data_IF_393771133754
#
_entry.id   IF_393771133754
#
_cell.length_a   1.000
_cell.length_b   1.000
_cell.length_c   1.000
_cell.angle_alpha   90.00
_cell.angle_beta   90.00
_cell.angle_gamma   90.00
#
_symmetry.space_group_name_H-M   'P 1'
#
loop_
_entity.id
_entity.type
_entity.pdbx_description
1 polymer ?
#
# COMPACT_ATOMS: atom_id res chain seq x y z
N UNK A 1 31.07 6.45 -12.47
CA UNK A 1 29.95 6.74 -13.68
C UNK A 1 28.73 5.80 -12.59
N UNK A 2 28.77 4.67 -12.37
CA UNK A 2 27.99 4.08 -11.64
C UNK A 2 27.26 4.60 -10.32
N UNK A 3 28.33 4.82 -9.65
CA UNK A 3 28.23 5.78 -8.36
C UNK A 3 26.97 6.81 -8.12
N UNK A 4 27.30 7.70 -9.11
CA UNK A 4 26.90 8.86 -9.20
C UNK A 4 25.56 8.75 -9.80
N UNK A 5 24.94 7.97 -10.82
CA UNK A 5 23.93 7.51 -10.95
C UNK A 5 23.39 6.68 -9.72
N UNK A 6 23.70 5.67 -8.98
CA UNK A 6 23.11 5.20 -7.88
C UNK A 6 22.97 6.02 -7.21
N UNK A 7 23.63 7.26 -6.15
CA UNK A 7 23.48 8.45 -5.76
C UNK A 7 22.28 9.45 -6.08
N UNK A 8 21.77 9.94 -7.65
CA UNK A 8 21.03 10.47 -8.28
C UNK A 8 19.64 9.56 -8.43
N UNK A 9 19.74 8.33 -8.45
CA UNK A 9 18.48 7.51 -8.56
C UNK A 9 18.28 7.36 -7.18
N UNK A 10 19.19 7.33 -6.16
CA UNK A 10 18.39 7.46 -4.48
C UNK A 10 17.99 8.64 -4.44
N UNK A 11 18.53 10.04 -4.28
CA UNK A 11 17.17 11.24 -4.21
C UNK A 11 16.30 11.29 -4.92
N UNK A 12 16.35 11.05 -6.49
CA UNK A 12 15.07 11.21 -7.10
C UNK A 12 14.07 9.72 -6.54
N UNK A 13 14.33 8.26 -5.67
CA UNK A 13 13.43 8.00 -5.87
C UNK A 13 13.03 8.47 -4.05
N UNK A 14 13.65 9.14 -3.16
CA UNK A 14 13.37 9.95 -2.12
C UNK A 14 12.58 11.24 -2.28
N UNK A 15 12.84 11.80 -3.37
CA UNK A 15 12.13 12.83 -3.86
C UNK A 15 10.30 12.24 -3.97
N UNK A 16 10.11 11.51 -5.04
CA UNK A 16 9.37 10.83 -5.29
C UNK A 16 8.64 9.91 -3.87
N UNK A 17 9.06 9.38 -2.76
CA UNK A 17 8.70 8.97 -1.36
C UNK A 17 8.16 10.26 -0.62
N UNK A 18 8.70 11.38 -0.95
CA UNK A 18 8.10 12.35 -0.13
C UNK A 18 6.90 12.88 -0.66
N UNK A 19 6.92 13.35 -2.07
CA UNK A 19 5.34 13.38 -3.02
C UNK A 19 4.37 12.54 -2.44
N UNK A 20 4.91 11.22 -2.67
CA UNK A 20 3.71 10.16 -2.31
C UNK A 20 2.82 9.84 -0.60
N UNK A 21 4.39 10.03 0.12
CA UNK A 21 3.98 10.30 1.27
C UNK A 21 2.99 11.81 1.67
N UNK A 22 3.53 12.92 1.19
CA UNK A 22 2.57 14.00 1.61
C UNK A 22 0.68 13.55 0.94
N UNK A 23 0.50 13.04 0.02
CA UNK A 23 -0.38 12.71 -0.56
C UNK A 23 -1.01 11.61 0.52
N UNK A 24 -1.02 10.40 0.75
CA UNK A 24 -1.17 9.77 1.40
C UNK A 24 -1.30 9.89 2.88
N UNK A 25 -0.15 10.73 3.46
CA UNK A 25 -0.83 11.43 4.88
C UNK A 25 -2.01 12.48 4.90
N UNK A 26 -1.96 13.01 4.44
CA UNK A 26 -2.90 14.07 3.86
C UNK A 26 -3.96 13.75 4.13
N UNK A 27 -4.64 12.64 3.54
CA UNK A 27 -5.96 11.58 3.80
C UNK A 27 -6.35 10.83 5.00
N UNK A 28 -4.66 10.58 5.51
CA UNK A 28 -4.91 9.34 6.55
C UNK A 28 -5.18 9.79 8.04
N UNK A 29 -6.21 8.83 9.02
CA UNK A 29 -5.87 9.65 10.36
C UNK A 29 -5.02 9.36 11.16
N UNK A 30 -4.48 10.43 12.15
CA UNK A 30 -3.06 10.16 12.98
C UNK A 30 -3.58 9.30 13.86
N UNK A 31 -2.47 7.93 14.16
CA UNK A 31 -2.39 7.41 14.91
C UNK A 31 -1.40 7.32 16.33
N UNK A 32 -1.59 8.48 17.39
CA UNK A 32 -0.53 8.29 18.52
C UNK A 32 0.62 8.73 18.33
N UNK A 33 1.12 9.48 19.22
CA UNK A 33 2.45 10.30 18.26
C UNK A 33 3.82 9.31 19.11
N UNK A 34 4.29 9.10 17.78
CA UNK A 34 6.41 8.94 18.48
C UNK A 34 6.96 9.68 18.45
N UNK A 35 7.24 9.78 19.71
CA UNK A 35 8.32 10.81 20.31
C UNK A 35 9.97 10.93 20.13
N UNK A 36 10.31 9.44 19.54
CA UNK A 36 11.81 9.35 19.40
C UNK A 36 12.32 9.80 18.14
N UNK A 37 13.12 10.76 18.66
CA UNK A 37 14.20 10.99 16.97
C UNK A 37 15.52 9.94 16.77
N UNK A 38 14.75 9.14 16.06
CA UNK A 38 16.07 7.90 15.79
C UNK A 38 17.01 8.17 15.12
N UNK A 39 16.38 9.41 13.79
CA UNK A 39 17.15 9.04 12.56
C UNK A 39 17.85 10.48 12.07
N UNK A 40 18.24 11.13 13.25
CA UNK A 40 18.25 12.78 12.69
C UNK A 40 19.15 13.18 12.53
N UNK A 41 20.80 11.97 12.13
CA UNK A 41 22.05 12.46 11.58
C UNK A 41 21.68 11.42 9.76
N UNK A 42 20.95 11.08 9.52
CA UNK A 42 20.69 10.44 8.78
C UNK A 42 19.98 11.01 7.78
N UNK A 43 18.62 11.82 8.07
CA UNK A 43 17.64 12.56 7.31
C UNK A 43 18.19 14.36 7.80
N UNK A 44 18.50 14.51 8.54
CA UNK A 44 18.80 15.99 9.09
C UNK A 44 17.19 16.64 9.49
N UNK A 45 16.88 17.86 9.09
CA UNK A 45 15.99 18.30 9.20
C UNK A 45 14.76 18.31 7.81
N UNK A 46 14.09 16.95 8.40
CA UNK A 46 13.04 16.33 7.13
C UNK A 46 12.05 17.39 6.48
N UNK A 47 11.69 18.17 7.48
CA UNK A 47 11.02 19.32 7.52
C UNK A 47 11.56 19.90 6.17
N UNK A 48 12.96 20.11 6.50
CA UNK A 48 13.57 21.86 4.88
C UNK A 48 13.86 20.80 3.82
N UNK A 49 13.65 19.52 3.57
CA UNK A 49 13.99 18.60 2.40
C UNK A 49 12.69 18.56 1.61
N UNK A 50 11.57 18.03 2.72
CA UNK A 50 9.92 17.81 2.30
C UNK A 50 9.26 19.22 1.18
N UNK A 51 9.67 20.31 2.46
CA UNK A 51 9.22 21.83 1.83
C UNK A 51 10.01 22.38 0.54
N UNK A 52 11.58 21.82 0.27
CA UNK A 52 12.50 21.83 -1.16
C UNK A 52 11.52 21.08 -1.82
N UNK A 53 11.34 20.03 -2.19
CA UNK A 53 10.44 18.98 -2.89
C UNK A 53 8.94 19.62 -3.02
N UNK A 54 8.29 19.84 -2.36
CA UNK A 54 6.78 20.30 -2.73
C UNK A 54 6.29 22.04 -3.15
N UNK A 55 7.78 22.59 -3.21
CA UNK A 55 7.95 24.33 -2.91
C UNK A 55 7.08 25.04 -4.52
N UNK A 56 7.47 23.96 -5.03
CA UNK A 56 6.96 24.35 -6.72
C UNK A 56 5.12 24.00 -6.67
N UNK A 57 4.52 23.50 -5.85
CA UNK A 57 2.99 23.35 -5.97
C UNK A 57 2.52 23.67 -4.45
N UNK A 58 1.99 24.68 -4.35
CA UNK A 58 1.21 25.66 -3.24
C UNK A 58 0.01 24.38 -2.65
N UNK A 59 -0.35 23.71 -3.58
CA UNK A 59 -1.52 22.75 -2.96
C UNK A 59 -0.35 21.57 -1.83
N UNK A 60 0.10 20.94 -2.94
CA UNK A 60 1.73 19.84 -1.93
C UNK A 60 2.01 20.58 -0.46
N UNK A 61 2.62 21.89 -0.54
CA UNK A 61 3.24 22.69 0.19
C UNK A 61 2.55 22.68 1.40
N UNK A 62 0.79 23.49 1.12
CA UNK A 62 0.05 23.05 2.39
C UNK A 62 -0.47 21.78 2.50
N UNK A 63 -0.46 20.71 1.70
CA UNK A 63 -0.61 19.62 2.27
C UNK A 63 0.31 19.27 3.06
N UNK A 64 1.56 19.48 3.30
CA UNK A 64 2.87 19.03 3.79
C UNK A 64 2.96 19.77 5.38
N UNK A 65 2.45 20.98 5.25
CA UNK A 65 2.65 21.44 6.76
C UNK A 65 1.45 20.92 7.70
N UNK A 66 0.11 20.60 6.95
CA UNK A 66 -0.94 20.10 7.52
C UNK A 66 -0.22 18.63 8.26
N UNK A 67 0.51 17.86 6.83
CA UNK A 67 1.49 16.20 7.50
C UNK A 67 2.22 16.81 8.73
N UNK A 68 2.93 17.51 8.27
CA UNK A 68 4.20 17.86 9.69
C UNK A 68 3.37 18.25 11.20
N UNK A 69 2.27 18.91 11.11
CA UNK A 69 1.12 19.11 12.03
C UNK A 69 0.56 17.86 12.92
N UNK A 70 0.01 17.08 11.64
CA UNK A 70 -0.39 16.21 12.62
C UNK A 70 0.14 15.11 12.36
N UNK A 71 1.30 14.53 12.05
CA UNK A 71 1.77 13.34 12.24
C UNK A 71 3.45 13.59 13.21
N UNK A 72 4.00 15.09 13.15
CA UNK A 72 4.92 15.02 13.60
C UNK A 72 6.11 14.56 13.05
N UNK A 73 7.76 15.49 13.15
CA UNK A 73 8.45 14.95 12.17
C UNK A 73 9.41 13.82 12.64
N UNK A 74 9.36 13.25 14.33
CA UNK A 74 9.95 11.72 14.63
C UNK A 74 9.35 10.66 13.40
N UNK A 75 8.16 10.70 13.19
CA UNK A 75 7.28 10.23 12.59
C UNK A 75 7.01 10.08 11.05
N UNK A 76 7.52 11.06 10.14
CA UNK A 76 8.10 11.24 9.32
C UNK A 76 9.29 10.93 8.91
N UNK A 77 10.42 11.23 9.85
CA UNK A 77 11.58 10.11 9.26
C UNK A 77 11.12 8.32 9.73
N UNK A 78 10.78 8.22 10.41
CA UNK A 78 10.61 6.64 10.36
C UNK A 78 9.91 6.49 9.16
N UNK A 79 8.93 6.63 8.84
CA UNK A 79 8.06 6.57 7.55
C UNK A 79 8.87 6.73 6.67
N UNK A 80 9.98 7.78 6.43
CA UNK A 80 10.74 8.02 5.02
C UNK A 80 11.87 7.11 5.23
N UNK A 81 12.00 6.50 6.34
CA UNK A 81 12.99 5.79 6.42
C UNK A 81 12.83 3.75 6.07
N UNK A 82 11.46 4.06 6.35
CA UNK A 82 10.64 2.76 6.00
C UNK A 82 10.59 2.01 4.46
N UNK A 83 10.35 3.82 4.08
CA UNK A 83 9.63 3.81 2.40
C UNK A 83 11.22 3.61 1.26
N UNK A 84 12.00 4.42 1.83
CA UNK A 84 13.20 4.44 1.31
C UNK A 84 14.22 3.34 1.65
N UNK A 85 14.19 2.65 2.36
CA UNK A 85 14.49 0.90 2.74
C UNK A 85 13.87 0.10 1.68
N UNK A 86 14.34 0.00 0.19
CA UNK A 86 14.30 -1.57 -0.59
C UNK A 86 13.61 -2.57 0.38
N UNK A 87 13.25 -3.41 -0.34
CA UNK A 87 12.05 -4.37 0.40
C UNK A 87 13.38 -5.61 1.42
N UNK A 88 14.03 -5.35 2.21
CA UNK A 88 14.59 -6.65 3.00
C UNK A 88 12.95 -6.98 3.23
N UNK A 89 13.09 -9.07 3.48
CA UNK A 89 11.44 -9.50 4.21
C UNK A 89 12.20 -9.51 5.28
N UNK A 90 11.43 -8.50 5.83
CA UNK A 90 11.29 -8.63 7.84
C UNK A 90 10.06 -8.88 8.46
N UNK A 91 10.23 -10.14 8.48
CA UNK A 91 9.37 -11.09 9.29
C UNK A 91 8.20 -10.60 10.00
N UNK A 92 7.60 -9.65 10.32
CA UNK A 92 6.78 -9.27 11.45
C UNK A 92 5.53 -9.38 11.40
N UNK A 93 4.85 -10.08 12.54
CA UNK A 93 3.75 -9.91 12.28
C UNK A 93 3.17 -8.73 12.53
N UNK A 94 2.18 -8.09 11.82
CA UNK A 94 1.74 -6.54 12.06
C UNK A 94 -0.10 -7.12 12.68
N UNK A 95 -0.77 -6.34 13.74
CA UNK A 95 -1.88 -6.31 14.24
C UNK A 95 -2.65 -5.56 13.21
N UNK A 96 -3.78 -6.71 13.07
CA UNK A 96 -5.19 -6.13 12.01
C UNK A 96 -5.75 -4.72 12.58
N UNK A 97 -5.39 -3.56 12.06
CA UNK A 97 -5.71 -2.34 11.98
C UNK A 97 -6.76 -2.42 11.29
N UNK A 98 -7.18 -1.12 11.11
CA UNK A 98 -8.42 -0.70 9.97
C UNK A 98 -7.83 0.30 9.17
N UNK A 99 -7.80 0.37 7.67
CA UNK A 99 -6.40 0.67 6.57
C UNK A 99 -6.27 2.15 6.43
N UNK A 100 -7.64 3.04 7.02
CA UNK A 100 -7.45 4.82 7.27
C UNK A 100 -6.45 4.83 8.29
N UNK A 101 -5.92 3.47 9.01
CA UNK A 101 -4.79 3.97 10.21
C UNK A 101 -3.54 3.36 9.30
N UNK A 102 -3.23 4.47 9.15
CA UNK A 102 -1.56 4.13 8.87
C UNK A 102 -0.55 3.58 10.54
N UNK A 103 -0.55 1.96 9.90
CA UNK A 103 0.00 1.26 11.45
C UNK A 103 1.60 1.87 11.45
N UNK A 104 2.02 1.75 13.18
CA UNK A 104 3.00 2.23 13.28
C UNK A 104 4.10 1.15 12.37
N UNK A 105 5.00 2.04 12.06
CA UNK A 105 6.29 1.31 11.11
C UNK A 105 6.86 0.48 12.45
N UNK A 106 6.84 -0.94 11.50
CA UNK A 106 7.81 -2.30 12.13
C UNK A 106 8.85 -0.97 12.78
N UNK A 107 9.94 -1.47 13.90
CA UNK A 107 10.77 -1.09 14.76
C UNK A 107 11.77 -1.13 12.93
N UNK A 108 12.69 -0.91 11.91
CA UNK A 108 13.44 -1.17 11.16
C UNK A 108 14.47 -0.73 12.11
N UNK A 109 15.72 -1.65 11.95
CA UNK A 109 16.85 -1.14 12.57
C UNK A 109 17.81 -0.30 11.78
N UNK A 110 17.66 0.94 12.54
CA UNK A 110 18.36 2.07 11.78
C UNK A 110 19.57 1.59 11.64
N UNK A 111 20.31 0.97 12.33
CA UNK A 111 21.54 0.04 12.15
C UNK A 111 21.74 -0.33 10.61
N UNK A 112 20.83 -1.17 9.79
CA UNK A 112 20.72 -1.80 8.88
C UNK A 112 20.54 -0.57 7.48
N UNK A 113 19.92 0.40 7.80
CA UNK A 113 19.58 1.47 6.81
C UNK A 113 21.19 2.25 6.37
N UNK A 114 21.29 2.49 7.94
CA UNK A 114 22.96 2.87 7.58
C UNK A 114 24.45 2.37 7.60
N UNK A 115 24.03 1.04 7.32
CA UNK A 115 25.10 -0.12 7.06
C UNK A 115 24.61 -0.43 5.25
N UNK A 116 24.12 0.12 4.67
CA UNK A 116 23.35 0.23 3.36
C UNK A 116 23.97 1.36 2.73
N UNK A 117 23.54 2.59 3.39
CA UNK A 117 24.37 3.50 2.66
C UNK A 117 25.53 3.42 3.03
N UNK A 118 26.49 3.22 3.87
CA UNK A 118 27.74 3.10 3.72
C UNK A 118 28.22 2.11 2.68
N UNK A 119 27.77 0.77 2.52
CA UNK A 119 28.26 -0.16 1.81
C UNK A 119 27.90 0.69 0.15
N UNK A 120 27.12 1.27 0.14
CA UNK A 120 26.64 2.10 -1.22
C UNK A 120 27.25 3.15 -1.60
N UNK A 121 28.08 3.80 -0.71
CA UNK A 121 28.57 5.63 -0.58
C UNK A 121 27.65 6.17 -1.17
N UNK A 122 26.57 6.18 -0.87
CA UNK A 122 25.32 7.20 -0.81
C UNK A 122 25.58 7.90 0.55
N UNK A 123 25.97 9.61 0.31
CA UNK A 123 25.94 10.21 1.26
C UNK A 123 24.47 10.82 1.84
N UNK A 124 24.93 10.56 3.53
CA UNK A 124 23.22 10.59 4.25
C UNK A 124 22.22 12.52 3.71
N UNK A 125 21.05 12.22 4.12
CA UNK A 125 20.48 12.94 3.41
C UNK A 125 20.80 14.56 4.68
N UNK A 126 21.25 14.20 5.66
CA UNK A 126 21.93 15.43 6.72
C UNK A 126 22.86 16.51 5.70
N UNK A 127 23.71 15.29 5.10
CA UNK A 127 24.77 15.91 4.22
C UNK A 127 24.34 16.85 2.56
N UNK A 128 23.26 16.74 2.40
CA UNK A 128 22.86 17.00 1.54
C UNK A 128 23.46 18.56 0.94
N UNK A 129 23.34 19.49 2.12
CA UNK A 129 24.04 20.76 1.85
C UNK A 129 24.93 20.88 1.51
N UNK A 130 25.85 19.85 1.96
CA UNK A 130 27.34 20.30 1.18
C UNK A 130 27.45 19.75 -0.18
N UNK A 131 26.56 19.37 -0.89
CA UNK A 131 26.84 18.57 -2.22
C UNK A 131 26.06 19.48 -3.23
N UNK A 132 26.61 20.15 -4.12
CA UNK A 132 25.68 21.74 -4.36
C UNK A 132 25.10 20.60 -6.01
N UNK A 133 26.16 19.75 -6.34
CA UNK A 133 25.75 18.79 -7.73
C UNK A 133 24.15 18.09 -7.64
N UNK A 134 24.31 17.34 -6.20
CA UNK A 134 22.88 16.89 -5.82
C UNK A 134 21.86 17.69 -5.38
N UNK A 135 22.37 19.05 -5.26
CA UNK A 135 20.96 20.03 -5.39
C UNK A 135 20.64 20.72 -6.38
N UNK A 136 21.56 20.56 -7.19
CA UNK A 136 20.98 21.19 -8.44
C UNK A 136 19.94 19.79 -9.31
N UNK A 137 20.33 19.29 -9.46
CA UNK A 137 19.91 17.95 -9.77
C UNK A 137 18.22 17.82 -9.33
N UNK A 138 18.03 17.81 -7.74
CA UNK A 138 17.37 17.51 -6.71
C UNK A 138 15.97 19.06 -7.42
N UNK A 139 16.64 19.72 -7.63
CA UNK A 139 16.09 21.39 -8.00
C UNK A 139 14.94 21.21 -9.47
N UNK A 140 15.49 20.56 -9.98
CA UNK A 140 14.87 20.33 -11.36
C UNK A 140 14.32 19.29 -11.46
N UNK A 141 14.10 18.01 -10.79
CA UNK A 141 13.20 16.99 -10.46
C UNK A 141 11.90 17.66 -9.47
N UNK A 142 12.14 18.76 -8.17
CA UNK A 142 11.17 18.94 -7.72
C UNK A 142 10.67 19.96 -8.71
N UNK A 143 10.94 20.82 -9.71
CA UNK A 143 10.52 22.02 -10.53
C UNK A 143 9.58 20.78 -11.62
N UNK A 144 9.47 19.70 -11.65
CA UNK A 144 8.92 18.76 -12.78
C UNK A 144 7.74 18.03 -11.74
N UNK A 145 8.29 17.55 -10.51
CA UNK A 145 6.76 17.07 -10.08
C UNK A 145 6.04 18.18 -9.52
N UNK A 146 6.41 19.46 -9.14
CA UNK A 146 5.62 20.28 -8.78
C UNK A 146 4.53 20.97 -9.44
N UNK A 147 5.27 21.11 -11.01
CA UNK A 147 4.41 21.70 -12.62
C UNK A 147 4.03 20.40 -13.32
N UNK A 148 4.17 18.72 -12.72
CA UNK A 148 3.37 18.14 -13.45
C UNK A 148 2.10 18.00 -13.52
N UNK A 149 0.88 17.93 -14.76
CA UNK A 149 -0.42 17.93 -14.80
C UNK A 149 -0.97 16.33 -14.08
N UNK A 150 0.04 15.06 -13.54
CA UNK A 150 0.25 14.13 -12.35
C UNK A 150 -0.79 14.57 -11.14
N UNK A 151 -0.63 15.63 -11.05
CA UNK A 151 -1.12 16.20 -9.72
C UNK A 151 -2.45 16.93 -10.17
N UNK A 152 -2.78 17.54 -11.42
CA UNK A 152 -4.10 17.85 -11.17
C UNK A 152 -5.29 17.34 -10.74
N UNK A 153 -5.57 16.23 -11.14
CA UNK A 153 -6.74 15.10 -10.51
C UNK A 153 -6.82 13.91 -9.38
N UNK A 154 -6.22 13.89 -8.30
CA UNK A 154 -6.59 12.94 -7.03
C UNK A 154 -6.17 11.59 -7.67
N UNK A 155 -5.06 11.27 -8.31
CA UNK A 155 -4.12 10.40 -8.73
C UNK A 155 -2.69 10.65 -9.24
N UNK A 156 -1.96 11.08 -7.95
CA UNK A 156 -0.64 11.02 -7.98
C UNK A 156 -0.24 9.93 -8.79
N UNK A 157 0.20 9.67 -10.08
CA UNK A 157 1.18 7.93 -10.12
C UNK A 157 2.42 7.74 -9.61
N UNK A 158 2.53 8.20 -8.63
CA UNK A 158 3.45 8.40 -7.54
C UNK A 158 2.97 7.21 -6.44
N UNK A 159 2.45 5.85 -7.36
CA UNK A 159 2.50 4.34 -6.13
C UNK A 159 3.57 4.20 -4.85
N UNK A 160 3.47 4.78 -4.22
CA UNK A 160 4.42 4.41 -2.98
C UNK A 160 3.84 2.86 -2.74
N UNK A 161 5.01 1.97 -3.31
CA UNK A 161 5.19 0.39 -3.04
C UNK A 161 5.67 0.59 -1.66
N UNK A 162 4.23 -0.13 -1.05
CA UNK A 162 4.67 -0.38 0.30
C UNK A 162 5.27 -1.33 0.77
N UNK A 163 6.86 -1.21 1.18
CA UNK A 163 7.97 -2.32 1.25
C UNK A 163 8.12 -3.25 2.31
N UNK A 164 6.53 -3.17 3.05
CA UNK A 164 6.03 -4.40 3.76
C UNK A 164 5.68 -5.36 2.67
N UNK A 165 6.34 -6.94 3.63
CA UNK A 165 5.97 -8.03 3.23
C UNK A 165 4.34 -7.91 3.52
N UNK A 166 3.93 -8.07 2.12
CA UNK A 166 1.71 -8.12 2.46
C UNK A 166 1.74 -9.22 3.04
N UNK A 167 1.25 -9.19 4.19
CA UNK A 167 1.07 -10.61 4.54
C UNK A 167 -0.55 -10.86 4.49
N UNK A 168 -0.88 -11.28 3.38
CA UNK A 168 -2.67 -11.58 3.78
C UNK A 168 -2.80 -12.44 4.47
N UNK A 169 -5.01 -12.42 4.60
CA UNK A 169 -4.93 -12.52 6.03
C UNK A 169 -5.04 -13.83 6.63
N UNK A 170 -4.59 -14.44 7.52
CA UNK A 170 -4.79 -15.66 8.02
C UNK A 170 -6.23 -16.14 7.88
N UNK A 171 -6.45 -17.14 6.98
CA UNK A 171 -7.04 -18.13 6.36
C UNK A 171 -7.68 -18.91 8.02
N UNK A 172 -8.51 -19.04 8.48
CA UNK A 172 -8.62 -20.35 9.58
C UNK A 172 -8.75 -21.80 8.89
N UNK A 173 -8.49 -22.72 9.51
CA UNK A 173 -8.70 -24.17 8.25
C UNK A 173 -9.87 -24.21 7.92
N UNK A 174 -10.61 -24.33 9.25
CA UNK A 174 -11.77 -24.28 9.02
C UNK A 174 -13.13 -23.23 8.37
N UNK A 175 -13.67 -23.40 7.38
CA UNK A 175 -14.62 -21.64 7.30
C UNK A 175 -15.67 -21.39 7.67
N UNK A 176 -16.16 -22.36 8.42
CA UNK A 176 -17.04 -22.61 9.58
C UNK A 176 -16.68 -21.40 10.77
N UNK A 177 -15.93 -21.22 10.74
CA UNK A 177 -14.62 -19.85 11.77
C UNK A 177 -15.10 -18.68 11.64
N UNK A 178 -15.32 -18.37 10.34
CA UNK A 178 -15.41 -17.28 10.03
C UNK A 178 -16.62 -16.59 9.92
N UNK A 179 -17.70 -17.55 10.29
CA UNK A 179 -19.11 -17.34 10.52
C UNK A 179 -19.94 -17.13 11.78
N UNK A 180 -18.63 -17.43 13.01
CA UNK A 180 -18.88 -17.36 14.25
C UNK A 180 -18.71 -15.70 14.72
N UNK A 181 -18.08 -15.16 13.79
CA UNK A 181 -17.82 -13.38 14.13
C UNK A 181 -18.10 -12.49 12.98
N UNK A 182 -20.48 -12.98 13.04
CA UNK A 182 -21.23 -12.67 12.41
C UNK A 182 -21.55 -10.91 12.16
N UNK A 183 -20.98 -10.48 13.09
CA UNK A 183 -21.20 -9.05 13.50
C UNK A 183 -19.90 -8.19 12.46
N UNK A 184 -19.41 -9.11 12.59
CA UNK A 184 -17.90 -8.48 11.17
C UNK A 184 -18.17 -9.01 9.55
N UNK A 185 -18.91 -9.74 9.09
CA UNK A 185 -18.49 -10.67 8.24
C UNK A 185 -19.90 -10.13 7.22
N UNK A 186 -19.37 -8.97 6.34
CA UNK A 186 -20.33 -8.40 5.31
C UNK A 186 -21.85 -9.26 5.44
N UNK A 187 -22.23 -8.05 6.04
CA UNK A 187 -23.94 -6.99 5.78
C UNK A 187 -23.94 -6.48 4.44
N UNK A 188 -24.34 -6.77 3.83
CA UNK A 188 -24.72 -5.63 2.44
C UNK A 188 -25.72 -4.87 3.34
N UNK A 189 -24.67 -3.53 4.01
CA UNK A 189 -25.23 -2.37 4.20
C UNK A 189 -25.13 -1.20 3.38
N UNK A 190 -24.46 -1.02 2.71
CA UNK A 190 -23.25 0.05 1.90
C UNK A 190 -23.52 -0.35 0.65
N UNK A 191 -24.32 0.59 -0.46
CA UNK A 191 -24.04 0.40 -2.08
C UNK A 191 -24.06 1.82 -2.40
N UNK A 192 -23.08 2.27 -2.74
CA UNK A 192 -22.88 3.92 -3.14
C UNK A 192 -24.17 4.15 -4.77
N UNK A 193 -25.34 4.93 -3.87
CA UNK A 193 -26.49 4.88 -4.99
C UNK A 193 -25.80 6.07 -5.38
N UNK A 194 -24.85 6.91 -5.39
CA UNK A 194 -24.38 7.77 -5.87
C UNK A 194 -23.24 7.50 -7.13
N UNK A 195 -22.42 6.68 -7.03
CA UNK A 195 -21.01 6.01 -8.04
C UNK A 195 -21.83 4.96 -8.62
N UNK A 196 -22.64 4.65 -9.33
CA UNK A 196 -23.03 3.35 -10.45
C UNK A 196 -23.20 1.93 -9.40
N UNK A 197 -24.20 2.34 -8.58
CA UNK A 197 -24.24 1.57 -7.25
C UNK A 197 -23.24 0.70 -6.93
N UNK A 198 -22.02 0.78 -6.60
CA UNK A 198 -21.04 0.19 -6.31
C UNK A 198 -21.01 -0.68 -4.83
N UNK A 199 -20.51 -2.02 -4.95
CA UNK A 199 -20.87 -2.46 -3.68
C UNK A 199 -19.58 -2.07 -2.80
N UNK A 200 -19.83 -2.89 -1.45
CA UNK A 200 -19.09 -2.72 -0.46
C UNK A 200 -17.44 -2.59 -0.33
N UNK A 201 -17.03 -4.04 -1.17
CA UNK A 201 -15.80 -3.76 -1.59
C UNK A 201 -15.33 -3.24 -2.05
N UNK A 202 -16.03 -3.00 -3.63
CA UNK A 202 -15.21 -1.76 -4.34
C UNK A 202 -15.31 -0.38 -3.83
N UNK A 203 -16.06 0.27 -3.12
CA UNK A 203 -15.99 1.29 -1.86
C UNK A 203 -14.50 1.20 -1.21
N UNK A 204 -14.68 -0.09 -0.67
CA UNK A 204 -13.42 -0.29 0.97
C UNK A 204 -12.20 -0.04 -0.17
N UNK A 205 -11.99 -0.85 -1.79
CA UNK A 205 -11.26 -1.08 -2.23
C UNK A 205 -10.55 0.71 -2.49
N UNK A 206 -11.31 1.35 -2.88
CA UNK A 206 -10.89 3.02 -3.22
C UNK A 206 -10.90 3.54 -2.27
N UNK A 207 -11.61 3.52 -1.03
CA UNK A 207 -11.01 4.45 0.20
C UNK A 207 -9.72 3.58 0.99
N UNK A 208 -9.42 2.44 0.68
CA UNK A 208 -8.68 1.73 1.63
C UNK A 208 -7.47 1.00 1.19
N UNK A 209 -7.27 0.94 -0.50
CA UNK A 209 -6.42 -0.22 -1.09
C UNK A 209 -6.21 0.57 -1.91
N UNK A 210 -6.46 1.60 -2.08
CA UNK A 210 -6.30 2.41 -3.65
C UNK A 210 -6.99 1.33 -4.90
N UNK A 211 -6.05 1.50 -5.91
CA UNK A 211 -6.54 0.93 -6.90
C UNK A 211 -6.75 -0.51 -7.25
N UNK A 212 -5.97 -1.94 -5.84
CA UNK A 212 -6.24 -3.39 -6.01
C UNK A 212 -6.61 -3.95 -4.64
N UNK A 213 -7.77 -4.53 -5.18
CA UNK A 213 -8.10 -5.42 -4.12
C UNK A 213 -8.16 -6.83 -4.17
N UNK A 214 -8.50 -7.54 -2.88
CA UNK A 214 -8.61 -9.19 -2.60
C UNK A 214 -9.24 -9.57 -1.29
N UNK A 215 -10.45 -9.98 -1.69
CA UNK A 215 -11.19 -10.41 -0.71
C UNK A 215 -11.92 -12.02 -0.80
N UNK A 216 -11.94 -12.35 0.11
CA UNK A 216 -13.03 -13.39 0.87
C UNK A 216 -14.13 -13.74 0.63
N UNK A 217 -15.16 -13.72 -0.29
CA UNK A 217 -16.56 -13.76 -0.33
C UNK A 217 -17.47 -14.91 0.63
N UNK A 218 -17.84 -15.11 1.88
CA UNK A 218 -17.87 -16.06 2.51
C UNK A 218 -18.93 -16.84 2.33
N UNK A 219 -19.80 -15.65 2.12
CA UNK A 219 -21.37 -16.46 1.45
C UNK A 219 -21.54 -16.94 0.51
N UNK A 220 -20.00 -16.98 -1.04
CA UNK A 220 -20.66 -17.05 -2.24
C UNK A 220 -19.23 -18.39 -1.95
N UNK A 221 -18.67 -18.32 -1.30
CA UNK A 221 -17.43 -18.94 -1.15
C UNK A 221 -16.54 -18.90 -2.52
N UNK A 222 -15.76 -17.33 -2.31
CA UNK A 222 -15.28 -17.46 -3.63
C UNK A 222 -14.67 -16.13 -3.33
N UNK A 223 -13.38 -16.21 -4.15
CA UNK A 223 -12.53 -14.84 -4.26
C UNK A 223 -13.04 -14.10 -5.03
N UNK A 224 -12.50 -12.69 -4.43
CA UNK A 224 -12.79 -11.66 -5.37
C UNK A 224 -11.87 -10.72 -5.53
N UNK A 225 -11.28 -10.25 -7.04
CA UNK A 225 -10.05 -9.64 -7.18
C UNK A 225 -10.72 -8.31 -7.82
N UNK A 226 -10.27 -7.06 -7.44
CA UNK A 226 -10.72 -5.73 -7.86
C UNK A 226 -9.27 -5.04 -8.21
N UNK A 227 -9.77 -4.43 -9.26
CA UNK A 227 -8.50 -3.47 -10.17
C UNK A 227 -8.59 -2.33 -10.67
N UNK A 228 -8.71 -1.04 -10.64
CA UNK A 228 -8.84 0.18 -11.10
C UNK A 228 -10.18 -0.15 -12.28
N UNK A 229 -11.33 -0.22 -10.94
CA UNK A 229 -13.28 -0.11 -11.32
C UNK A 229 -13.19 -1.27 -12.30
N UNK A 230 -12.29 -2.42 -12.18
CA UNK A 230 -12.73 -4.06 -13.14
C UNK A 230 -12.44 -4.76 -11.85
N UNK A 231 -13.32 -5.53 -12.36
CA UNK A 231 -13.15 -6.63 -10.82
C UNK A 231 -13.77 -8.04 -12.05
N UNK A 232 -12.86 -9.65 -11.26
CA UNK A 232 -13.03 -10.85 -11.29
C UNK A 232 -13.52 -11.72 -10.38
N UNK A 233 -14.19 -13.00 -10.25
CA UNK A 233 -14.26 -14.01 -9.51
C UNK A 233 -13.32 -14.78 -9.76
N UNK A 234 -12.89 -15.51 -8.29
CA UNK A 234 -11.46 -16.58 -8.22
C UNK A 234 -12.44 -17.81 -7.49
N UNK A 235 -11.38 -18.64 -7.42
CA UNK A 235 -12.17 -20.13 -6.96
C UNK A 235 -11.48 -19.83 -5.86
N UNK A 236 -12.70 -20.56 -4.63
CA UNK A 236 -12.19 -20.43 -3.23
C UNK A 236 -10.88 -20.97 -2.71
N UNK A 237 -9.96 -20.81 -1.73
CA UNK A 237 -8.89 -21.74 -1.37
C UNK A 237 -9.56 -22.65 -0.35
N UNK A 238 -10.69 -23.03 0.03
CA UNK A 238 -11.52 -23.75 0.63
C UNK A 238 -12.17 -24.90 0.03
N UNK A 239 -12.34 -26.15 0.12
CA UNK A 239 -12.56 -27.43 -0.19
C UNK A 239 -13.20 -28.23 0.83
N UNK A 240 -14.52 -29.48 0.43
CA UNK A 240 -14.43 -29.77 1.21
C UNK A 240 -13.68 -31.56 1.46
N UNK A 241 -13.64 -32.23 1.74
CA UNK A 241 -13.32 -33.79 2.16
C UNK A 241 -13.06 -34.55 0.62
N UNK A 242 -14.36 -34.14 -0.35
CA UNK A 242 -13.58 -34.70 -1.42
C UNK A 242 -13.02 -34.06 -2.66
N UNK A 243 -12.92 -32.61 -2.07
CA UNK A 243 -11.71 -31.65 -3.31
C UNK A 243 -12.61 -30.98 -4.04
N UNK A 244 -13.88 -30.69 -3.54
CA UNK A 244 -15.26 -30.10 -4.52
C UNK A 244 -15.26 -28.64 -3.62
N UNK A 245 -15.63 -27.22 -4.22
CA UNK A 245 -15.71 -26.18 -3.77
C UNK A 245 -17.44 -26.09 -3.35
N UNK A 246 -18.05 -25.85 -2.51
CA UNK A 246 -19.40 -25.79 -1.94
C UNK A 246 -19.86 -23.92 -2.62
N UNK A 247 -20.05 -23.76 -3.52
CA UNK A 247 -20.39 -22.42 -4.37
C UNK A 247 -21.66 -21.87 -3.09
N UNK A 248 -21.41 -21.09 -2.62
CA UNK A 248 -23.01 -20.51 -1.75
C UNK A 248 -23.29 -21.35 -1.39
N UNK A 249 -22.35 -21.83 -0.46
CA UNK A 249 -22.77 -23.14 0.52
C UNK A 249 -24.23 -23.41 0.32
N UNK A 250 -24.34 -24.28 -0.82
CA UNK A 250 -25.78 -24.84 -1.34
C UNK A 250 -26.11 -25.69 -0.69
N UNK A 251 -24.49 -26.63 -0.62
CA UNK A 251 -25.03 -27.88 0.16
C UNK A 251 -24.64 -28.40 1.45
N UNK A 252 -24.03 -27.21 2.10
CA UNK A 252 -23.71 -27.24 3.68
C UNK A 252 -22.84 -28.12 3.96
N UNK A 253 -21.49 -28.39 3.16
CA UNK A 253 -20.77 -29.18 3.68
C UNK A 253 -19.34 -28.58 4.26
N UNK A 254 -19.24 -28.72 4.86
CA UNK A 254 -18.13 -28.55 5.87
C UNK A 254 -16.57 -28.15 5.14
N UNK A 255 -16.12 -26.86 4.91
CA UNK A 255 -14.72 -26.61 4.14
C UNK A 255 -13.71 -26.64 4.43
N UNK A 256 -12.70 -26.89 4.13
CA UNK A 256 -11.06 -26.97 5.29
C UNK A 256 -10.20 -26.00 3.72
N UNK A 257 -9.52 -25.74 4.37
CA UNK A 257 -8.54 -24.27 4.24
C UNK A 257 -7.70 -25.31 3.02
N UNK A 258 -7.53 -25.31 1.81
CA UNK A 258 -6.31 -26.10 1.10
C UNK A 258 -5.16 -25.33 0.93
N UNK A 259 -4.09 -25.10 2.09
CA UNK A 259 -2.85 -24.53 1.45
C UNK A 259 -2.22 -24.27 0.21
N UNK A 260 -2.44 -25.37 -0.82
CA UNK A 260 -1.56 -24.92 -1.91
C UNK A 260 -2.58 -24.45 -2.89
N UNK A 261 -3.57 -24.47 -3.07
CA UNK A 261 -4.64 -23.45 -3.53
C UNK A 261 -4.33 -22.08 -2.65
N UNK A 262 -4.33 -21.71 -1.62
CA UNK A 262 -4.15 -20.12 -0.69
C UNK A 262 -2.55 -19.80 -0.85
N UNK A 263 -1.70 -20.81 -1.45
CA UNK A 263 -0.16 -20.70 -2.04
C UNK A 263 -0.24 -20.14 -3.38
N UNK A 264 -0.86 -20.19 -4.46
CA UNK A 264 -1.30 -20.16 -5.77
C UNK A 264 -1.94 -18.77 -5.20
N UNK A 265 -2.82 -18.28 -4.61
CA UNK A 265 -3.31 -16.92 -4.46
C UNK A 265 -1.75 -15.93 -3.65
N UNK A 266 -1.67 -16.20 -2.82
CA UNK A 266 -0.49 -15.38 -2.53
C UNK A 266 0.62 -15.33 -3.50
N UNK A 267 0.87 -15.99 -4.10
CA UNK A 267 1.73 -15.69 -5.67
C UNK A 267 1.44 -15.08 -6.26
N UNK A 268 -0.34 -14.95 -6.75
CA UNK A 268 -0.64 -13.82 -7.56
C UNK A 268 -0.59 -12.31 -6.78
N UNK A 269 -0.37 -12.04 -5.49
CA UNK A 269 -0.65 -11.28 -4.78
C UNK A 269 0.63 -10.61 -5.01
N UNK A 270 1.50 -11.53 -4.60
CA UNK A 270 2.95 -10.75 -4.59
C UNK A 270 3.66 -10.77 -5.78
N UNK A 271 3.60 -11.33 -6.96
CA UNK A 271 3.90 -10.79 -8.38
C UNK A 271 3.07 -10.04 -8.84
N UNK A 272 1.80 -9.05 -8.47
CA UNK A 272 1.50 -8.00 -8.88
C UNK A 272 0.63 -8.35 -10.37
N UNK A 273 0.36 -9.84 -10.06
CA UNK A 273 -0.83 -10.74 -10.78
C UNK A 273 -2.27 -10.55 -11.23
N UNK A 274 -2.71 -9.67 -9.92
CA UNK A 274 -4.32 -9.35 -10.24
C UNK A 274 -4.42 -8.63 -11.73
N UNK A 275 -4.00 -7.80 -11.90
CA UNK A 275 -4.43 -7.26 -13.14
C UNK A 275 -4.67 -7.81 -14.01
N UNK A 276 -3.19 -8.74 -14.74
CA UNK A 276 -3.41 -9.62 -15.32
C UNK A 276 -4.72 -10.90 -15.51
N UNK A 277 -4.75 -11.15 -14.04
CA UNK A 277 -5.78 -12.05 -13.62
C UNK A 277 -7.14 -11.78 -14.05
N UNK A 278 -7.40 -10.35 -13.75
CA UNK A 278 -8.98 -9.85 -14.45
C UNK A 278 -8.84 -9.46 -15.79
N UNK A 279 -8.30 -9.26 -16.30
CA UNK A 279 -7.53 -9.60 -18.10
C UNK A 279 -8.23 -10.75 -18.38
N UNK A 280 -7.40 -11.33 -18.37
CA UNK A 280 -7.50 -12.73 -18.76
C UNK A 280 -8.89 -13.48 -18.37
N UNK A 281 -9.67 -12.64 -17.44
CA UNK A 281 -10.75 -13.44 -17.40
C UNK A 281 -12.04 -12.96 -17.67
N UNK A 282 -12.07 -11.10 -18.21
CA UNK A 282 -12.50 -10.55 -18.69
C UNK A 282 -12.42 -10.67 -20.52
N UNK A 283 -11.28 -11.16 -20.92
CA UNK A 283 -11.53 -11.47 -22.10
C UNK A 283 -11.91 -12.93 -22.56
N UNK A 284 -12.51 -13.96 -21.24
CA UNK A 284 -12.63 -14.72 -21.39
C UNK A 284 -14.24 -15.07 -20.83
N UNK A 285 -15.19 -15.75 -21.84
CA UNK A 285 -16.67 -15.61 -22.14
C UNK A 285 -17.67 -15.99 -21.28
N UNK A 286 -17.06 -16.11 -19.85
CA UNK A 286 -18.36 -16.11 -18.79
C UNK A 286 -17.70 -15.11 -17.42
N UNK A 287 -17.74 -13.96 -17.25
CA UNK A 287 -18.04 -13.19 -16.05
C UNK A 287 -19.71 -13.49 -15.59
N UNK A 288 -19.99 -14.19 -14.28
CA UNK A 288 -21.14 -14.30 -14.14
C UNK A 288 -21.72 -12.75 -13.40
N UNK A 289 -20.79 -11.69 -13.54
CA UNK A 289 -21.10 -10.28 -13.28
C UNK A 289 -21.59 -10.01 -12.04
N UNK A 290 -21.92 -9.05 -11.41
CA UNK A 290 -22.02 -8.51 -10.27
C UNK A 290 -20.98 -8.52 -9.35
N UNK A 291 -19.89 -8.53 -9.48
CA UNK A 291 -18.52 -7.84 -9.00
C UNK A 291 -18.81 -6.48 -8.42
N UNK A 292 -19.78 -5.90 -9.38
CA UNK A 292 -19.77 -4.58 -9.14
C UNK A 292 -20.20 -4.22 -7.77
N UNK A 293 -21.22 -4.95 -7.74
CA UNK A 293 -22.20 -4.34 -6.14
C UNK A 293 -22.19 -5.27 -5.27
N UNK A 294 -20.98 -5.31 -5.13
CA UNK A 294 -20.05 -6.21 -4.15
C UNK A 294 -19.07 -5.22 -3.49
#
# INVERSE_FOLDING_TARGET
MLKHVLVLTYYAHLARTVVGLVYILNKSRNTLAVETRRYDDIFGDTRIFFMSVVRHSPIFEQAADAVFQSFGEPRISQLLCTLASEPTPCAHPLPRGPPNVFPAPPELDADMYRRLLKILEIPPLAELPNHDTIQNALSGWCAHYGHSQAASQLNCGVMLEYPLVYRLAQLPLVLDHLYLDQDKTMSHCCVDLENQARGECNMHTRECAGPIGLYFLVKRCSLLYLYANNGAFGQSPYLDVHGEVDVSMRRGRRQYLHHARWEEVHKIWLNHGIPTLIARRLEGTVDNGGWETL
#
